data_IF_290473290405
#
_entry.id   IF_290473290405
#
_cell.length_a   1.000
_cell.length_b   1.000
_cell.length_c   1.000
_cell.angle_alpha   90.00
_cell.angle_beta   90.00
_cell.angle_gamma   90.00
#
_symmetry.space_group_name_H-M   'P 1'
#
loop_
_entity.id
_entity.type
_entity.pdbx_description
1 polymer ?
#
# COMPACT_ATOMS: atom_id res chain seq x y z
N UNK A 1 -23.74 -18.03 28.22
CA UNK A 1 -25.24 -16.99 28.11
C UNK A 1 -25.27 -16.94 26.92
N UNK A 2 -26.45 -16.80 26.36
CA UNK A 2 -26.82 -16.71 25.11
C UNK A 2 -25.95 -17.38 23.48
N UNK A 3 -26.22 -18.86 23.12
CA UNK A 3 -25.49 -19.19 21.70
C UNK A 3 -27.11 -18.58 21.16
N UNK A 4 -26.57 -18.24 19.85
CA UNK A 4 -27.69 -17.50 18.87
C UNK A 4 -27.05 -18.66 18.16
N UNK A 5 -28.62 -19.30 17.75
CA UNK A 5 -28.82 -20.25 16.59
C UNK A 5 -29.99 -19.78 15.92
N UNK A 6 -29.10 -20.27 14.07
CA UNK A 6 -30.27 -19.35 13.10
C UNK A 6 -31.15 -21.04 12.74
N UNK A 7 -32.28 -20.88 12.93
CA UNK A 7 -33.21 -22.00 12.44
C UNK A 7 -34.00 -21.42 10.97
N UNK A 8 -33.71 -22.38 9.73
CA UNK A 8 -34.27 -22.80 8.79
C UNK A 8 -35.61 -23.42 8.74
N UNK A 9 -36.63 -22.47 8.40
CA UNK A 9 -38.10 -22.99 8.14
C UNK A 9 -38.32 -23.80 6.83
N UNK A 10 -38.52 -24.91 6.50
CA UNK A 10 -38.76 -25.50 5.23
C UNK A 10 -40.20 -25.81 5.06
N UNK A 11 -41.16 -24.78 4.62
CA UNK A 11 -42.44 -24.89 4.68
C UNK A 11 -43.00 -25.57 3.01
N UNK A 12 -43.24 -26.58 3.28
CA UNK A 12 -43.75 -27.11 2.25
C UNK A 12 -45.48 -26.82 1.45
N UNK A 13 -45.80 -26.20 0.81
CA UNK A 13 -47.01 -25.94 0.52
C UNK A 13 -47.32 -26.32 -0.85
N UNK A 14 -48.33 -27.41 -1.47
CA UNK A 14 -48.37 -27.55 -2.96
C UNK A 14 -49.92 -26.87 -2.93
N UNK A 15 -50.14 -26.22 -3.84
CA UNK A 15 -51.08 -25.65 -4.61
C UNK A 15 -51.14 -25.81 -6.19
N UNK A 16 -51.55 -26.50 -6.68
CA UNK A 16 -51.97 -27.05 -8.44
C UNK A 16 -53.20 -25.87 -8.54
N UNK A 17 -52.68 -24.92 -9.55
CA UNK A 17 -53.15 -23.80 -10.28
C UNK A 17 -52.43 -23.38 -11.56
N UNK A 18 -53.02 -23.72 -12.71
CA UNK A 18 -52.53 -23.20 -14.28
C UNK A 18 -53.46 -21.89 -14.05
N UNK A 19 -52.53 -20.81 -14.88
CA UNK A 19 -53.07 -20.78 -16.14
C UNK A 19 -51.64 -20.21 -17.08
N UNK A 20 -52.14 -19.57 -18.15
CA UNK A 20 -51.51 -19.39 -19.40
C UNK A 20 -50.25 -18.56 -19.58
N UNK A 21 -49.09 -18.73 -19.14
CA UNK A 21 -48.40 -17.86 -19.49
C UNK A 21 -48.40 -16.88 -20.53
N UNK A 22 -48.67 -15.80 -20.73
CA UNK A 22 -48.38 -14.47 -21.79
C UNK A 22 -46.61 -14.42 -21.34
N UNK A 23 -45.81 -14.72 -21.85
CA UNK A 23 -44.89 -14.23 -22.12
C UNK A 23 -44.75 -12.68 -22.23
N UNK A 24 -45.24 -12.19 -21.57
CA UNK A 24 -44.45 -10.20 -21.29
C UNK A 24 -42.61 -10.45 -21.59
N UNK A 25 -41.68 -9.55 -22.37
CA UNK A 25 -40.66 -9.51 -22.21
C UNK A 25 -40.22 -8.52 -21.35
N UNK A 26 -40.59 -8.66 -20.24
CA UNK A 26 -39.92 -7.81 -18.73
C UNK A 26 -38.58 -7.34 -19.49
N UNK A 27 -38.45 -5.88 -20.32
CA UNK A 27 -37.37 -5.57 -20.23
C UNK A 27 -36.92 -5.20 -19.15
N UNK A 28 -36.21 -5.88 -17.99
CA UNK A 28 -35.38 -5.11 -17.25
C UNK A 28 -34.90 -4.00 -18.06
N UNK A 29 -35.32 -2.82 -17.66
CA UNK A 29 -34.30 -1.37 -17.93
C UNK A 29 -33.24 -2.00 -16.62
N UNK A 30 -32.36 -2.51 -17.09
CA UNK A 30 -30.70 -2.18 -15.93
C UNK A 30 -30.99 -0.61 -15.98
N UNK A 31 -31.29 -0.19 -14.53
CA UNK A 31 -31.03 0.85 -14.12
C UNK A 31 -29.55 1.54 -14.21
N UNK A 32 -28.87 2.27 -14.75
CA UNK A 32 -27.70 2.27 -15.31
C UNK A 32 -26.99 2.96 -14.34
N UNK A 33 -26.86 2.09 -12.91
CA UNK A 33 -25.82 2.54 -12.00
C UNK A 33 -24.40 2.63 -12.82
N UNK A 34 -23.90 3.61 -12.41
CA UNK A 34 -22.73 3.94 -13.02
C UNK A 34 -21.57 2.72 -12.80
N UNK A 35 -20.91 2.12 -13.89
CA UNK A 35 -20.01 0.74 -13.38
C UNK A 35 -18.80 1.26 -12.40
N UNK A 36 -18.36 0.59 -11.32
CA UNK A 36 -17.27 0.64 -11.09
C UNK A 36 -16.20 0.46 -11.78
N UNK A 37 -15.01 1.41 -12.31
CA UNK A 37 -13.90 1.87 -12.48
C UNK A 37 -12.78 1.72 -11.92
N UNK A 38 -11.66 1.52 -11.87
CA UNK A 38 -10.32 1.26 -11.64
C UNK A 38 -9.01 2.14 -12.62
N UNK A 39 -8.98 3.19 -11.95
CA UNK A 39 -7.32 4.29 -13.20
C UNK A 39 -6.46 4.26 -12.42
N UNK A 40 -5.37 3.33 -13.30
CA UNK A 40 -4.40 3.21 -12.03
C UNK A 40 -2.88 4.17 -12.82
N UNK A 41 -2.03 4.70 -11.81
CA UNK A 41 -1.02 4.98 -12.26
C UNK A 41 0.23 4.84 -11.79
N UNK A 42 1.14 5.31 -11.94
CA UNK A 42 3.04 4.36 -11.38
C UNK A 42 3.75 6.05 -11.93
N UNK A 43 4.45 6.78 -10.79
CA UNK A 43 5.37 7.99 -10.95
C UNK A 43 6.48 7.61 -11.12
N UNK A 44 7.85 7.80 -11.26
CA UNK A 44 9.12 8.05 -10.94
C UNK A 44 9.32 8.77 -9.69
N UNK A 45 10.12 8.90 -8.71
CA UNK A 45 9.58 9.72 -7.45
C UNK A 45 10.96 9.67 -7.07
N UNK A 46 12.00 9.12 -7.66
CA UNK A 46 13.62 9.09 -7.53
C UNK A 46 14.53 10.54 -7.43
N UNK A 47 14.83 10.42 -6.39
CA UNK A 47 15.59 12.11 -6.01
C UNK A 47 16.80 11.96 -6.74
N UNK A 48 16.81 13.45 -7.57
CA UNK A 48 17.91 13.15 -8.37
C UNK A 48 19.40 13.44 -7.71
N UNK A 49 20.93 13.11 -8.41
CA UNK A 49 22.22 13.06 -7.96
C UNK A 49 22.20 14.54 -7.30
N UNK A 50 22.62 14.21 -5.93
CA UNK A 50 23.33 15.58 -5.61
C UNK A 50 21.97 16.06 -4.65
N UNK A 51 20.52 15.65 -4.41
CA UNK A 51 19.60 15.80 -3.89
C UNK A 51 19.90 15.54 -2.59
N UNK A 52 18.99 15.75 -1.09
CA UNK A 52 19.41 15.19 0.29
C UNK A 52 18.24 13.86 0.28
N UNK A 53 18.36 12.78 0.77
CA UNK A 53 17.30 11.73 1.44
C UNK A 53 17.85 11.67 2.73
N UNK A 54 16.56 11.02 3.43
CA UNK A 54 16.78 10.65 4.83
C UNK A 54 17.73 10.58 6.02
N UNK A 55 18.64 10.30 4.91
CA UNK A 55 20.01 10.28 5.93
C UNK A 55 21.29 11.10 5.45
N UNK A 56 21.62 10.53 3.91
CA UNK A 56 22.74 10.78 3.06
C UNK A 56 21.92 11.50 1.80
N UNK A 57 23.26 12.45 0.84
CA UNK A 57 22.94 12.94 -0.49
C UNK A 57 22.48 11.46 -1.74
N UNK A 58 22.32 11.48 -2.49
CA UNK A 58 21.88 10.81 -3.71
C UNK A 58 23.24 10.90 -4.46
N UNK A 59 24.14 10.01 -3.95
CA UNK A 59 25.57 9.87 -4.68
C UNK A 59 25.49 9.03 -6.31
N UNK A 60 24.72 8.35 -6.64
CA UNK A 60 24.48 7.59 -7.77
C UNK A 60 22.75 6.93 -7.67
N UNK A 61 22.58 6.82 -8.71
CA UNK A 61 21.02 5.97 -8.95
C UNK A 61 21.22 3.92 -9.22
N UNK A 62 20.48 3.39 -8.87
CA UNK A 62 20.27 2.15 -9.28
C UNK A 62 19.14 1.74 -10.67
N UNK A 63 19.31 0.76 -10.74
CA UNK A 63 18.31 0.05 -12.01
C UNK A 63 16.68 0.49 -11.48
N UNK A 64 16.62 0.05 -10.21
CA UNK A 64 15.20 0.23 -9.56
C UNK A 64 15.03 1.26 -8.88
N UNK A 65 13.76 2.13 -9.34
CA UNK A 65 13.37 3.73 -8.33
C UNK A 65 12.70 3.47 -7.75
N UNK A 66 12.96 4.49 -7.00
CA UNK A 66 11.47 4.78 -6.15
C UNK A 66 10.37 5.03 -6.78
N UNK A 67 9.22 4.64 -6.38
CA UNK A 67 7.75 4.47 -7.67
C UNK A 67 6.74 5.51 -6.22
N UNK A 68 5.73 5.75 -7.15
CA UNK A 68 4.37 6.25 -6.43
C UNK A 68 3.52 6.11 -7.43
N UNK A 69 2.60 4.79 -6.73
CA UNK A 69 1.85 3.59 -7.13
C UNK A 69 0.49 3.82 -6.33
N UNK A 70 -0.54 4.30 -7.44
CA UNK A 70 -2.03 3.99 -6.76
C UNK A 70 -2.93 4.04 -7.71
N UNK A 71 -4.21 3.80 -6.97
CA UNK A 71 -5.56 3.31 -7.98
C UNK A 71 -6.33 5.07 -7.73
N UNK A 72 -7.02 5.14 -8.59
CA UNK A 72 -8.47 6.24 -8.43
C UNK A 72 -9.82 5.34 -8.91
N UNK A 73 -10.13 4.68 -7.74
CA UNK A 73 -12.08 4.45 -7.63
C UNK A 73 -13.24 5.38 -8.54
N UNK A 74 -13.58 5.11 -9.33
CA UNK A 74 -15.23 5.54 -9.42
C UNK A 74 -15.81 4.73 -10.18
N UNK A 75 -17.50 5.15 -10.01
CA UNK A 75 -18.36 4.65 -10.57
C UNK A 75 -19.45 4.75 -9.08
N UNK A 76 -19.53 4.75 -7.80
CA UNK A 76 -19.54 5.24 -6.87
C UNK A 76 -20.39 6.74 -6.57
N UNK A 77 -20.18 6.89 -5.19
CA UNK A 77 -19.78 8.24 -5.22
C UNK A 77 -18.87 9.03 -5.76
N UNK A 78 -17.99 10.29 -5.11
CA UNK A 78 -17.00 10.98 -5.86
C UNK A 78 -15.44 10.04 -5.90
N UNK A 79 -14.92 10.39 -6.23
CA UNK A 79 -13.86 9.26 -6.63
C UNK A 79 -12.92 9.41 -5.32
N UNK A 80 -12.34 7.74 -5.22
CA UNK A 80 -11.28 7.62 -4.14
C UNK A 80 -9.91 7.51 -4.52
N UNK A 81 -8.93 7.77 -4.09
CA UNK A 81 -7.56 8.03 -4.54
C UNK A 81 -6.41 7.04 -3.68
N UNK A 82 -6.30 5.70 -3.41
CA UNK A 82 -5.22 5.38 -2.73
C UNK A 82 -4.07 5.09 -3.59
N UNK A 83 -2.67 5.66 -2.77
CA UNK A 83 -1.80 6.29 -3.18
C UNK A 83 -0.45 5.53 -2.12
N UNK A 84 0.27 4.78 -2.32
CA UNK A 84 1.64 4.62 -1.89
C UNK A 84 3.16 4.80 -2.76
N UNK A 85 3.75 5.57 -2.00
CA UNK A 85 4.96 6.27 -2.51
C UNK A 85 6.51 5.69 -1.86
N UNK A 86 7.26 4.97 -2.14
CA UNK A 86 8.94 4.87 -1.85
C UNK A 86 9.28 5.82 -1.06
N UNK A 87 9.12 6.85 0.00
CA UNK A 87 9.51 7.56 0.33
C UNK A 87 9.99 6.97 2.11
N UNK A 88 10.56 8.03 2.65
CA UNK A 88 10.66 7.93 4.15
C UNK A 88 9.85 8.66 5.26
N UNK A 89 8.66 9.48 4.53
CA UNK A 89 7.73 10.18 4.98
C UNK A 89 7.71 11.82 4.64
N UNK A 90 6.25 11.50 4.65
CA UNK A 90 5.53 13.51 4.12
C UNK A 90 4.56 13.51 5.73
N UNK A 91 5.21 14.36 5.69
CA UNK A 91 5.02 15.29 7.04
C UNK A 91 4.29 16.43 6.61
N UNK A 92 3.18 17.03 7.71
CA UNK A 92 2.74 18.24 8.03
C UNK A 92 2.08 18.94 6.51
N UNK A 93 2.28 19.97 6.58
CA UNK A 93 1.81 20.67 4.97
C UNK A 93 2.31 19.75 3.60
N UNK A 94 3.43 19.03 4.04
CA UNK A 94 3.73 18.43 3.16
C UNK A 94 2.79 17.55 2.08
N UNK A 95 2.15 16.83 3.83
CA UNK A 95 0.81 15.78 3.47
C UNK A 95 -0.40 16.05 3.18
N UNK A 96 -0.91 17.84 3.27
CA UNK A 96 -1.66 18.31 3.42
C UNK A 96 -2.01 18.78 1.56
N UNK A 97 -0.54 19.31 1.12
CA UNK A 97 -0.44 19.49 -0.18
C UNK A 97 -0.75 18.29 -1.33
N UNK A 98 0.59 17.20 -0.49
CA UNK A 98 -0.06 15.64 -1.87
C UNK A 98 -1.44 15.62 -1.85
N UNK A 99 -2.05 15.48 -0.82
CA UNK A 99 -3.80 15.12 -0.67
C UNK A 99 -4.61 15.65 -1.40
N UNK A 100 -4.26 17.21 -1.37
CA UNK A 100 -4.86 18.38 -2.11
C UNK A 100 -4.77 18.20 -3.71
N UNK A 101 -3.19 18.07 -4.17
CA UNK A 101 -2.61 17.79 -5.58
C UNK A 101 -3.56 16.97 -6.00
N UNK A 102 -3.57 15.18 -5.32
CA UNK A 102 -4.37 14.15 -5.98
C UNK A 102 -5.54 14.05 -6.21
N UNK A 103 -6.09 14.88 -5.14
CA UNK A 103 -7.45 14.92 -4.65
C UNK A 103 -8.35 15.70 -5.91
N UNK A 104 -7.32 16.85 -6.49
CA UNK A 104 -7.56 18.19 -7.48
C UNK A 104 -7.30 17.19 -8.89
N UNK A 105 -6.23 16.23 -9.03
CA UNK A 105 -6.15 15.86 -10.37
C UNK A 105 -7.39 14.56 -10.50
N UNK A 106 -7.93 13.87 -9.27
CA UNK A 106 -8.96 12.93 -9.59
C UNK A 106 -10.36 13.77 -9.43
N UNK A 107 -10.91 14.93 -9.38
CA UNK A 107 -11.90 15.67 -9.35
C UNK A 107 -12.40 15.27 -7.87
N UNK A 108 -12.04 15.09 -6.87
CA UNK A 108 -12.07 14.85 -5.37
C UNK A 108 -11.89 15.35 -4.25
N UNK A 109 -12.09 15.36 -3.19
CA UNK A 109 -11.77 16.29 -1.75
C UNK A 109 -10.80 15.26 -0.87
N UNK A 110 -9.90 16.01 -0.19
CA UNK A 110 -8.64 15.43 0.24
C UNK A 110 -8.61 14.41 1.27
N UNK A 111 -9.92 14.67 1.96
CA UNK A 111 -10.32 13.43 2.50
C UNK A 111 -10.71 11.87 1.77
N UNK A 112 -10.95 12.01 1.06
CA UNK A 112 -11.03 10.83 0.07
C UNK A 112 -9.56 10.31 -0.79
N UNK A 113 -8.54 10.72 -0.51
CA UNK A 113 -7.45 10.66 -0.59
C UNK A 113 -6.60 9.64 0.75
N UNK A 114 -6.09 8.26 0.62
CA UNK A 114 -5.07 7.98 1.24
C UNK A 114 -4.30 8.16 0.55
N UNK A 115 -3.41 8.59 1.50
CA UNK A 115 -1.73 8.66 0.98
C UNK A 115 -0.73 7.99 2.37
N UNK A 116 -0.08 6.86 1.60
CA UNK A 116 1.38 6.60 2.45
C UNK A 116 2.23 6.30 2.19
N UNK A 117 3.41 6.34 2.91
CA UNK A 117 4.78 6.61 2.78
C UNK A 117 5.12 4.96 3.05
N UNK A 118 5.70 3.95 2.44
CA UNK A 118 6.33 2.87 2.34
C UNK A 118 7.49 2.77 3.69
N UNK A 119 7.80 3.98 3.60
CA UNK A 119 9.20 4.03 4.84
C UNK A 119 10.36 3.77 4.82
N UNK A 120 10.78 3.27 3.02
CA UNK A 120 12.25 3.13 2.93
C UNK A 120 13.30 4.09 3.45
N UNK A 121 14.74 3.88 3.68
CA UNK A 121 15.49 4.72 4.57
C UNK A 121 16.80 4.92 3.66
N UNK A 122 16.53 5.11 2.27
CA UNK A 122 17.51 5.56 1.30
C UNK A 122 16.43 5.96 0.44
N UNK A 123 15.55 7.36 0.56
CA UNK A 123 14.83 7.36 0.47
C UNK A 123 14.28 9.21 0.94
N UNK A 124 14.03 9.97 0.33
CA UNK A 124 13.68 11.33 0.77
C UNK A 124 12.59 11.38 1.32
N UNK A 125 12.47 12.33 2.17
CA UNK A 125 11.07 12.86 2.87
C UNK A 125 10.80 14.27 2.34
N UNK A 126 9.55 14.55 2.92
CA UNK A 126 8.80 15.95 2.66
C UNK A 126 8.13 16.55 3.80
N UNK A 127 8.51 17.89 4.00
CA UNK A 127 7.57 18.58 5.20
C UNK A 127 7.89 20.11 4.84
N UNK A 128 7.08 20.68 3.89
CA UNK A 128 6.98 21.63 3.76
C UNK A 128 7.05 23.08 4.73
N UNK A 129 6.52 22.73 5.64
CA UNK A 129 6.27 23.16 6.99
C UNK A 129 7.74 23.42 7.61
N UNK A 130 8.42 22.71 7.74
CA UNK A 130 9.69 22.00 7.98
C UNK A 130 10.81 23.41 7.42
N UNK A 131 10.45 22.93 5.75
CA UNK A 131 11.19 23.62 5.32
C UNK A 131 11.33 25.14 5.34
N UNK A 132 9.46 25.63 5.14
CA UNK A 132 9.67 27.44 5.51
C UNK A 132 9.95 27.41 6.41
N UNK A 133 9.79 27.03 8.20
CA UNK A 133 10.39 27.65 9.12
C UNK A 133 12.18 27.61 8.92
N UNK A 134 12.61 26.84 8.32
CA UNK A 134 14.31 26.73 7.98
C UNK A 134 14.99 27.98 7.87
N UNK A 135 14.02 28.03 6.13
CA UNK A 135 14.31 29.16 5.10
C UNK A 135 14.04 30.39 5.49
N UNK A 136 12.82 30.81 6.53
CA UNK A 136 12.74 31.61 7.47
C UNK A 136 13.55 32.13 8.65
N UNK A 137 14.10 31.58 8.92
CA UNK A 137 15.56 31.09 9.73
C UNK A 137 16.70 31.82 9.06
N UNK A 138 16.59 31.59 8.12
CA UNK A 138 18.24 31.48 6.95
C UNK A 138 18.83 30.39 7.43
N UNK A 139 17.97 29.13 7.72
CA UNK A 139 18.69 27.55 8.05
C UNK A 139 18.68 27.14 6.78
N UNK A 140 19.70 26.12 6.20
CA UNK A 140 19.70 25.69 5.14
C UNK A 140 18.65 24.19 5.61
N UNK A 141 17.90 24.16 4.42
CA UNK A 141 16.55 23.49 4.77
C UNK A 141 17.07 21.73 4.29
N UNK A 142 18.47 21.66 4.04
CA UNK A 142 18.70 20.22 3.52
C UNK A 142 17.41 19.09 3.11
N UNK A 143 17.77 17.49 3.90
CA UNK A 143 16.38 17.16 3.14
C UNK A 143 15.39 17.66 3.44
N UNK A 144 14.91 18.73 4.02
CA UNK A 144 13.84 19.26 3.77
C UNK A 144 13.44 20.31 2.42
N UNK A 145 14.51 20.49 1.85
CA UNK A 145 14.10 21.22 0.73
C UNK A 145 13.20 20.27 -0.28
N UNK A 146 11.85 21.64 -0.53
CA UNK A 146 11.19 20.91 -1.08
C UNK A 146 10.83 20.78 -3.01
N UNK A 147 11.77 21.61 -3.37
CA UNK A 147 11.87 21.80 -5.21
C UNK A 147 11.84 20.61 -5.67
N UNK A 148 12.69 19.12 -5.19
CA UNK A 148 12.18 17.43 -5.90
C UNK A 148 10.61 17.45 -5.31
N UNK A 149 10.31 17.48 -4.14
CA UNK A 149 9.22 17.02 -3.92
C UNK A 149 7.84 17.73 -4.60
N UNK A 150 7.99 19.37 -4.72
CA UNK A 150 6.86 20.24 -5.68
C UNK A 150 7.28 19.77 -7.43
N UNK A 151 8.01 18.76 -7.50
CA UNK A 151 8.76 18.37 -8.86
C UNK A 151 7.76 17.21 -9.00
N UNK A 152 7.88 16.22 -8.20
CA UNK A 152 7.46 14.89 -8.46
C UNK A 152 5.52 14.59 -8.31
N UNK A 153 5.27 15.96 -7.70
CA UNK A 153 3.70 16.57 -7.37
C UNK A 153 3.21 16.85 -8.57
N UNK A 154 4.04 18.02 -9.64
CA UNK A 154 3.19 17.63 -11.07
C UNK A 154 3.21 16.86 -11.72
N UNK A 155 4.78 15.98 -11.71
CA UNK A 155 4.53 14.43 -12.51
C UNK A 155 3.51 13.51 -11.60
N UNK A 156 3.01 13.74 -10.34
CA UNK A 156 1.63 12.50 -10.17
C UNK A 156 0.49 13.47 -9.98
N UNK A 157 0.26 14.74 -10.17
CA UNK A 157 -1.19 15.04 -10.91
C UNK A 157 -1.22 14.65 -12.49
N UNK A 158 -0.78 15.16 -12.88
CA UNK A 158 -0.52 14.23 -14.18
C UNK A 158 -0.64 13.53 -15.23
N UNK A 159 -0.42 12.17 -14.19
CA UNK A 159 -0.30 11.16 -14.35
C UNK A 159 -1.79 10.58 -13.22
N UNK A 160 -2.32 11.27 -12.50
CA UNK A 160 -3.71 10.74 -11.97
C UNK A 160 -5.03 11.03 -13.58
N UNK A 161 -4.61 12.44 -14.02
CA UNK A 161 -4.92 13.27 -14.98
C UNK A 161 -4.96 11.94 -16.35
N UNK A 162 -3.83 11.63 -16.53
CA UNK A 162 -3.97 10.58 -17.81
C UNK A 162 -4.30 9.64 -17.17
N UNK A 163 -4.50 9.11 -16.23
CA UNK A 163 -5.17 7.59 -15.87
C UNK A 163 -6.61 7.30 -15.93
N UNK A 164 -7.46 8.54 -15.13
CA UNK A 164 -8.91 8.61 -16.01
C UNK A 164 -9.34 8.06 -16.74
N UNK A 165 -8.73 8.45 -17.85
CA UNK A 165 -9.93 8.09 -19.24
C UNK A 165 -9.13 7.24 -19.39
N UNK A 166 -8.15 6.29 -18.65
CA UNK A 166 -7.74 4.53 -19.55
C UNK A 166 -8.55 3.64 -17.82
N UNK A 167 -9.08 4.35 -17.59
CA UNK A 167 -9.83 3.40 -16.01
C UNK A 167 -10.52 1.92 -16.38
N UNK A 168 -10.20 0.84 -16.24
CA UNK A 168 -10.83 0.26 -16.53
C UNK A 168 -11.91 -0.53 -15.50
N UNK A 169 -13.11 -1.11 -16.24
CA UNK A 169 -14.36 -1.79 -15.27
C UNK A 169 -13.90 -2.63 -14.06
N UNK A 170 -13.84 -2.29 -12.97
CA UNK A 170 -13.79 -3.58 -12.17
C UNK A 170 -15.05 -3.94 -11.74
N UNK A 171 -15.41 -5.46 -12.07
CA UNK A 171 -15.97 -6.27 -12.10
C UNK A 171 -16.50 -7.38 -10.52
N UNK A 172 -14.88 -7.23 -9.76
CA UNK A 172 -14.64 -8.30 -8.80
C UNK A 172 -14.13 -7.52 -8.00
N UNK A 173 -14.42 -7.70 -6.29
CA UNK A 173 -13.14 -7.25 -5.56
C UNK A 173 -12.67 -8.31 -4.70
N UNK A 174 -11.49 -8.60 -5.20
CA UNK A 174 -10.49 -10.05 -4.36
C UNK A 174 -9.94 -9.57 -3.12
N UNK A 175 -10.44 -10.12 -2.11
CA UNK A 175 -9.44 -10.92 -0.57
C UNK A 175 -8.31 -11.38 -0.64
N UNK A 176 -7.79 -11.42 0.04
CA UNK A 176 -6.99 -12.48 0.02
C UNK A 176 -5.57 -12.31 1.45
N UNK A 177 -5.10 -13.51 1.73
CA UNK A 177 -3.91 -13.25 2.83
C UNK A 177 -3.42 -14.69 2.62
N UNK A 178 -1.99 -14.18 3.62
CA UNK A 178 -0.90 -15.28 4.05
C UNK A 178 0.18 -14.89 4.99
N UNK A 179 0.23 -15.26 6.07
CA UNK A 179 1.70 -15.76 7.02
C UNK A 179 2.79 -14.83 6.13
N UNK A 180 3.40 -13.94 6.36
CA UNK A 180 5.19 -13.95 5.74
C UNK A 180 5.82 -14.82 6.80
N UNK A 181 6.86 -15.61 6.36
CA UNK A 181 7.88 -15.99 7.32
C UNK A 181 8.88 -15.55 6.98
N UNK A 182 9.67 -15.22 8.43
CA UNK A 182 10.78 -15.09 8.62
C UNK A 182 11.51 -13.70 7.81
N UNK A 183 10.63 -12.92 8.13
CA UNK A 183 10.87 -11.34 7.88
C UNK A 183 10.80 -10.37 8.90
N UNK A 184 9.51 -10.16 9.44
CA UNK A 184 9.49 -9.25 10.48
C UNK A 184 9.86 -9.96 11.81
N UNK A 185 10.38 -8.96 12.64
CA UNK A 185 10.18 -9.20 14.13
C UNK A 185 10.53 -7.95 15.12
N UNK A 186 10.13 -7.84 16.03
CA UNK A 186 9.69 -6.97 17.18
C UNK A 186 11.50 -6.37 17.54
N UNK A 187 11.46 -4.92 17.24
CA UNK A 187 12.90 -4.73 17.97
C UNK A 187 13.06 -4.61 19.04
N UNK A 188 11.55 -4.33 19.89
CA UNK A 188 12.18 -4.11 21.54
C UNK A 188 12.22 -5.94 22.62
N UNK A 189 13.15 -6.37 22.92
CA UNK A 189 13.26 -7.40 23.51
C UNK A 189 12.80 -6.77 24.78
N UNK A 190 11.77 -7.30 25.26
CA UNK A 190 11.45 -7.19 26.94
C UNK A 190 12.55 -7.97 28.02
N UNK A 191 12.68 -7.65 29.37
CA UNK A 191 13.34 -8.38 29.83
C UNK A 191 11.73 -8.98 30.89
N UNK A 192 12.30 -9.70 31.89
CA UNK A 192 10.95 -10.50 32.70
C UNK A 192 9.89 -9.38 33.45
N UNK A 193 10.02 -8.03 33.48
CA UNK A 193 9.86 -7.09 33.33
C UNK A 193 8.70 -6.62 32.62
N UNK A 194 8.56 -6.78 31.15
CA UNK A 194 8.28 -6.22 30.77
C UNK A 194 8.59 -4.89 30.25
N UNK A 195 10.21 -4.58 30.60
CA UNK A 195 10.55 -3.21 30.13
C UNK A 195 11.67 -3.23 29.01
N UNK A 196 11.63 -2.70 28.42
CA UNK A 196 12.83 -2.85 27.11
C UNK A 196 14.58 -2.69 27.64
N UNK A 197 14.63 -4.16 27.43
CA UNK A 197 16.07 -4.63 28.23
C UNK A 197 17.39 -4.17 26.65
N UNK A 198 17.07 -4.46 25.48
CA UNK A 198 17.72 -4.63 24.53
C UNK A 198 16.85 -3.76 23.20
N UNK A 199 17.89 -4.05 22.37
CA UNK A 199 17.25 -3.52 20.71
C UNK A 199 17.97 -4.09 20.03
N UNK A 200 16.96 -4.67 19.02
CA UNK A 200 17.76 -5.79 17.70
C UNK A 200 17.18 -4.73 16.87
N UNK A 201 18.03 -3.84 16.33
CA UNK A 201 17.34 -2.74 14.90
C UNK A 201 17.72 -4.03 13.80
N UNK A 202 16.70 -3.20 12.80
CA UNK A 202 16.75 -4.24 11.68
C UNK A 202 17.69 -4.90 11.04
N UNK A 203 19.10 -4.14 11.00
CA UNK A 203 19.98 -4.63 10.51
C UNK A 203 20.66 -5.29 11.45
N UNK A 204 21.07 -6.46 12.23
CA UNK A 204 21.67 -6.60 13.42
C UNK A 204 22.77 -7.90 13.50
N UNK A 205 23.65 -7.62 13.50
CA UNK A 205 25.19 -8.02 13.42
C UNK A 205 25.26 -8.85 14.59
N UNK A 206 24.70 -8.88 15.09
CA UNK A 206 24.75 -9.14 16.89
C UNK A 206 24.28 -10.23 16.96
N UNK A 207 24.57 -12.04 16.83
CA UNK A 207 24.00 -13.09 16.90
C UNK A 207 23.25 -13.52 18.45
N UNK A 208 23.95 -13.16 19.67
CA UNK A 208 23.33 -13.13 20.40
C UNK A 208 21.67 -12.35 20.31
N UNK A 209 21.55 -11.24 20.12
CA UNK A 209 20.54 -10.33 19.80
C UNK A 209 19.59 -11.15 18.88
N UNK A 210 19.79 -11.58 17.61
CA UNK A 210 19.03 -12.32 16.43
C UNK A 210 18.65 -13.33 17.11
N UNK A 211 19.10 -14.48 18.50
CA UNK A 211 18.93 -15.60 18.26
C UNK A 211 17.39 -15.68 19.68
N UNK A 212 17.41 -14.48 20.45
CA UNK A 212 16.58 -14.02 20.94
C UNK A 212 14.88 -13.88 20.67
N UNK A 213 13.89 -14.32 21.34
CA UNK A 213 12.47 -14.49 20.27
C UNK A 213 11.94 -13.64 19.08
N UNK A 214 11.43 -13.98 18.45
CA UNK A 214 10.40 -12.96 16.92
C UNK A 214 10.17 -11.73 17.67
N UNK A 215 9.47 -12.12 19.02
CA UNK A 215 8.81 -11.23 19.57
C UNK A 215 6.87 -10.88 19.41
N UNK A 216 6.14 -9.76 19.41
CA UNK A 216 5.06 -9.88 18.87
C UNK A 216 5.12 -9.19 17.47
N UNK A 217 4.68 -9.75 16.24
CA UNK A 217 4.45 -9.09 15.22
C UNK A 217 3.39 -9.42 14.59
N UNK A 218 2.76 -8.60 13.45
CA UNK A 218 1.95 -9.00 12.89
C UNK A 218 2.31 -9.57 11.46
N UNK A 219 2.13 -11.33 11.47
CA UNK A 219 3.20 -11.63 10.57
C UNK A 219 1.84 -12.12 9.08
N UNK A 220 0.99 -11.06 9.19
CA UNK A 220 -0.10 -11.67 7.48
C UNK A 220 0.15 -10.47 6.85
N UNK A 221 0.59 -10.92 5.22
CA UNK A 221 0.46 -10.34 4.49
C UNK A 221 -0.88 -9.96 3.75
N UNK A 222 -2.06 -9.01 4.11
CA UNK A 222 -3.54 -9.41 3.35
C UNK A 222 -3.09 -8.27 1.84
N UNK A 223 -4.10 -8.52 0.87
CA UNK A 223 -4.31 -8.36 -0.12
C UNK A 223 -5.81 -7.46 -0.30
N UNK A 224 -6.07 -6.51 -1.05
CA UNK A 224 -7.10 -6.42 -1.64
C UNK A 224 -6.90 -5.45 -3.48
N UNK A 225 -7.74 -6.81 -3.96
CA UNK A 225 -7.55 -6.97 -5.73
C UNK A 225 -8.92 -6.75 -6.00
N UNK A 226 -8.51 -5.51 -7.10
CA UNK A 226 -9.58 -5.38 -8.34
C UNK A 226 -9.11 -5.91 -9.43
N UNK A 227 -10.78 -6.51 -10.27
CA UNK A 227 -10.68 -7.60 -11.54
C UNK A 227 -11.85 -7.25 -12.36
N UNK A 228 -11.55 -6.62 -13.35
CA UNK A 228 -11.74 -7.20 -14.77
C UNK A 228 -12.67 -8.50 -14.99
N UNK A 229 -13.12 -9.06 -14.60
CA UNK A 229 -14.08 -10.55 -14.71
C UNK A 229 -12.56 -11.37 -14.16
N UNK A 230 -12.29 -11.99 -15.27
CA UNK A 230 -11.17 -12.67 -14.57
C UNK A 230 -9.22 -11.80 -14.88
N UNK A 231 -9.36 -11.02 -15.81
CA UNK A 231 -8.32 -10.24 -15.77
C UNK A 231 -7.89 -9.05 -14.63
N UNK A 232 -6.96 -9.27 -13.46
CA UNK A 232 -6.70 -8.52 -12.48
C UNK A 232 -6.47 -7.01 -13.16
N UNK A 233 -7.09 -5.87 -12.53
CA UNK A 233 -6.41 -4.66 -12.61
C UNK A 233 -5.96 -4.02 -11.48
N UNK A 234 -5.96 -3.95 -10.70
CA UNK A 234 -4.90 -3.69 -9.58
C UNK A 234 -4.78 -4.79 -8.04
N UNK A 235 -3.74 -4.53 -7.51
CA UNK A 235 -3.28 -5.56 -6.40
C UNK A 235 -3.09 -4.55 -5.39
N UNK A 236 -3.36 -4.61 -3.99
CA UNK A 236 -2.90 -3.59 -2.84
C UNK A 236 -2.30 -4.53 -1.82
N UNK A 237 -1.31 -4.15 -1.18
CA UNK A 237 -0.51 -5.28 -0.39
C UNK A 237 -0.19 -4.39 0.74
N UNK A 238 -0.63 -5.40 2.37
CA UNK A 238 -0.19 -4.70 3.41
C UNK A 238 0.33 -5.58 4.09
N UNK A 239 1.62 -4.99 4.60
CA UNK A 239 2.46 -5.84 5.60
C UNK A 239 3.03 -5.37 6.81
N UNK A 240 2.85 -5.16 7.83
CA UNK A 240 3.86 -4.28 8.78
C UNK A 240 5.08 -5.06 9.28
N UNK A 241 6.23 -4.38 8.35
CA UNK A 241 7.42 -4.53 8.58
C UNK A 241 8.14 -2.90 8.25
N UNK A 242 9.42 -2.72 8.95
CA UNK A 242 10.10 -1.67 8.39
C UNK A 242 10.98 -2.01 7.32
N UNK A 243 11.03 -0.88 5.85
CA UNK A 243 11.44 -1.49 4.97
C UNK A 243 12.96 -1.03 4.79
N UNK A 244 13.34 -1.88 6.05
CA UNK A 244 15.26 -1.52 5.93
C UNK A 244 15.77 -3.16 6.72
N UNK A 245 16.32 -3.31 5.14
CA UNK A 245 17.30 -4.25 4.90
C UNK A 245 18.56 -3.92 5.31
N UNK A 246 19.18 -2.71 4.72
CA UNK A 246 20.49 -2.06 4.49
C UNK A 246 20.13 -0.50 4.53
N UNK A 247 20.67 -0.06 4.96
CA UNK A 247 20.45 1.79 4.49
C UNK A 247 21.27 2.86 4.36
N UNK A 248 21.89 3.79 4.10
CA UNK A 248 22.39 4.49 4.29
C UNK A 248 24.03 4.68 3.15
N UNK A 249 22.83 4.29 1.67
CA UNK A 249 23.98 3.34 1.07
C UNK A 249 24.75 5.41 0.29
N UNK A 250 23.38 5.97 0.08
CA UNK A 250 23.65 7.36 -0.61
C UNK A 250 23.13 6.90 -2.49
N UNK A 251 21.93 5.85 -2.49
CA UNK A 251 21.47 5.02 -3.41
C UNK A 251 20.36 4.81 -3.39
N UNK A 252 19.13 5.85 -3.58
CA UNK A 252 17.78 5.79 -3.54
C UNK A 252 17.51 4.02 -4.03
N UNK A 253 16.79 3.50 -2.98
CA UNK A 253 16.02 2.20 -3.98
C UNK A 253 14.95 1.70 -3.02
N UNK A 254 13.95 1.16 -3.44
CA UNK A 254 12.76 0.94 -2.49
C UNK A 254 12.71 -0.54 -1.59
N UNK A 255 13.86 -0.76 -1.43
CA UNK A 255 14.53 -2.14 -0.45
C UNK A 255 13.32 -3.37 -0.27
N UNK A 256 13.90 -3.99 -0.03
CA UNK A 256 12.74 -5.35 -0.04
C UNK A 256 11.37 -5.69 -0.33
N UNK A 257 10.53 -4.73 0.19
CA UNK A 257 9.33 -4.64 -0.44
C UNK A 257 9.05 -4.27 -1.74
N UNK A 258 10.19 -3.33 -1.89
CA UNK A 258 9.98 -2.76 -3.68
C UNK A 258 10.44 -4.01 -4.96
N UNK A 259 11.70 -4.70 -3.80
CA UNK A 259 12.22 -5.77 -4.58
C UNK A 259 11.16 -7.04 -4.73
N UNK A 260 10.44 -7.42 -3.41
CA UNK A 260 9.20 -8.37 -3.51
C UNK A 260 8.12 -7.64 -4.34
N UNK A 261 7.38 -6.77 -4.39
CA UNK A 261 6.41 -5.88 -5.52
C UNK A 261 6.79 -6.24 -7.33
N UNK A 262 8.25 -6.06 -7.25
CA UNK A 262 8.96 -5.91 -8.31
C UNK A 262 8.79 -7.36 -9.04
N UNK A 263 9.09 -8.49 -8.05
CA UNK A 263 8.82 -9.82 -7.85
C UNK A 263 7.12 -10.77 -8.49
N UNK A 264 6.42 -9.79 -7.51
CA UNK A 264 5.07 -9.53 -8.30
C UNK A 264 4.85 -9.27 -9.23
N UNK A 265 4.74 -8.30 -9.70
CA UNK A 265 4.61 -7.31 -10.93
C UNK A 265 4.74 -8.53 -12.56
N UNK A 266 6.18 -9.50 -12.12
CA UNK A 266 6.43 -9.77 -13.29
C UNK A 266 5.58 -11.21 -13.69
N UNK A 267 4.95 -11.57 -12.17
CA UNK A 267 4.27 -13.09 -12.40
C UNK A 267 2.95 -12.79 -12.65
N UNK A 268 2.66 -11.98 -12.31
CA UNK A 268 1.46 -11.30 -12.99
C UNK A 268 1.49 -9.26 -13.40
N UNK A 269 1.21 -9.53 -14.62
CA UNK A 269 1.87 -8.09 -15.35
C UNK A 269 1.08 -7.34 -15.48
N UNK A 270 -0.46 -8.06 -15.51
CA UNK A 270 -1.47 -7.31 -16.16
C UNK A 270 -2.41 -6.14 -14.97
N UNK A 271 -1.58 -6.60 -13.38
CA UNK A 271 -1.97 -5.40 -12.76
C UNK A 271 -1.41 -4.68 -12.29
N UNK A 272 -1.83 -3.59 -11.96
CA UNK A 272 -0.75 -2.49 -10.95
C UNK A 272 -0.67 -3.14 -9.63
N UNK A 273 0.65 -3.69 -9.13
CA UNK A 273 1.16 -4.06 -7.88
C UNK A 273 1.41 -2.55 -7.08
N UNK A 274 0.47 -2.42 -5.85
CA UNK A 274 0.62 -1.41 -4.88
C UNK A 274 1.10 -2.09 -3.71
N UNK A 275 2.39 -1.27 -2.75
CA UNK A 275 2.51 -2.10 -1.67
C UNK A 275 2.24 -1.09 -0.52
N UNK A 276 1.44 -0.84 0.81
CA UNK A 276 1.79 -0.42 1.57
C UNK A 276 2.49 -0.87 2.76
N UNK A 277 2.89 -0.18 3.95
CA UNK A 277 3.36 -0.45 5.00
C UNK A 277 2.53 -0.64 6.08
N UNK A 278 2.11 -1.54 7.13
CA UNK A 278 1.76 -1.73 8.05
C UNK A 278 1.93 -0.83 9.27
N UNK A 279 1.45 -1.51 11.03
CA UNK A 279 1.80 -0.80 11.83
C UNK A 279 2.74 -1.21 12.11
N UNK A 280 3.73 -0.70 11.29
CA UNK A 280 5.45 -1.10 11.78
C UNK A 280 6.57 -0.56 12.99
N UNK A 281 5.96 0.36 13.72
CA UNK A 281 6.60 1.60 14.63
C UNK A 281 7.73 0.80 15.50
N UNK A 282 7.20 -0.77 15.75
CA UNK A 282 8.16 -1.55 16.38
C UNK A 282 9.01 -2.74 15.66
N UNK A 283 8.36 -3.05 14.48
CA UNK A 283 8.68 -3.89 13.50
C UNK A 283 9.32 -4.28 12.77
N UNK A 284 10.68 -4.70 12.60
CA UNK A 284 12.08 -4.31 11.53
C UNK A 284 12.27 -5.85 11.17
N UNK A 285 13.47 -5.78 9.97
CA UNK A 285 13.84 -7.35 10.16
C UNK A 285 15.27 -8.17 10.93
N UNK A 286 15.33 -7.39 11.99
CA UNK A 286 16.49 -7.92 13.02
C UNK A 286 16.63 -9.21 12.77
N UNK A 287 15.66 -10.03 13.83
CA UNK A 287 15.75 -11.35 13.68
C UNK A 287 16.29 -12.34 12.57
N UNK A 288 16.25 -11.96 11.53
CA UNK A 288 16.59 -12.85 9.95
C UNK A 288 17.42 -11.65 8.96
N UNK A 289 18.18 -10.84 9.44
CA UNK A 289 18.71 -10.03 9.09
C UNK A 289 20.40 -9.43 10.19
N UNK A 290 21.30 -10.15 9.52
CA UNK A 290 22.70 -9.48 9.71
C UNK A 290 23.36 -8.26 9.45
N UNK A 291 22.39 -7.55 8.05
CA UNK A 291 22.81 -6.50 7.80
C UNK A 291 23.96 -6.48 6.27
N UNK A 292 24.29 -7.81 6.13
CA UNK A 292 24.78 -8.89 5.35
C UNK A 292 23.81 -7.96 3.68
N UNK A 293 24.65 -7.27 2.67
CA UNK A 293 23.67 -7.24 1.16
C UNK A 293 22.75 -7.79 0.55
N UNK A 294 23.08 -9.59 0.78
CA UNK A 294 23.02 -10.73 0.27
C UNK A 294 21.26 -10.29 0.91
N UNK A 295 20.92 -10.39 2.37
CA UNK A 295 19.43 -10.48 2.66
C UNK A 295 18.66 -9.99 2.59
N UNK A 296 19.04 -8.12 1.52
CA UNK A 296 17.76 -7.96 0.70
C UNK A 296 17.23 -9.03 -0.21
N UNK A 297 17.55 -9.41 -0.76
CA UNK A 297 16.67 -9.97 -1.86
C UNK A 297 16.46 -11.42 -1.18
N UNK A 298 16.90 -12.17 0.19
CA UNK A 298 16.08 -13.13 0.75
C UNK A 298 15.45 -12.66 1.58
N UNK A 299 15.00 -11.29 2.36
CA UNK A 299 13.83 -10.97 2.55
C UNK A 299 12.46 -10.54 1.95
N UNK A 300 13.40 -10.20 0.21
CA UNK A 300 12.51 -9.49 -0.27
C UNK A 300 11.59 -10.70 -1.23
N UNK A 301 12.23 -11.99 -1.03
CA UNK A 301 12.04 -13.60 -1.12
C UNK A 301 11.02 -14.29 -1.15
N UNK A 302 11.32 -13.91 0.53
CA UNK A 302 10.27 -14.31 1.63
C UNK A 302 8.91 -13.49 1.70
N UNK A 303 9.11 -12.12 1.47
CA UNK A 303 7.54 -11.45 1.31
C UNK A 303 7.05 -11.31 -0.25
N UNK A 304 7.96 -11.94 -1.21
CA UNK A 304 6.85 -12.35 -2.56
C UNK A 304 6.58 -13.31 -2.33
N UNK A 305 6.49 -14.34 -1.30
CA UNK A 305 6.25 -15.56 -1.09
C UNK A 305 4.86 -15.63 -0.61
N UNK A 306 5.09 -14.66 0.39
CA UNK A 306 3.83 -14.31 1.21
C UNK A 306 2.68 -13.24 0.52
N UNK A 307 3.66 -13.04 -0.26
CA UNK A 307 2.32 -12.21 -1.28
C UNK A 307 1.99 -12.84 -2.37
N UNK A 308 2.68 -14.03 -3.03
CA UNK A 308 2.10 -14.72 -3.94
C UNK A 308 0.83 -16.01 -3.18
N UNK A 309 0.95 -16.16 -2.16
CA UNK A 309 0.30 -17.41 -1.15
C UNK A 309 -0.92 -16.86 -1.24
N UNK A 310 -0.80 -15.41 -0.38
CA UNK A 310 -1.84 -14.47 -0.60
C UNK A 310 -2.68 -14.22 -1.36
N UNK A 311 -2.13 -13.75 -2.61
CA UNK A 311 -2.96 -14.22 -4.05
C UNK A 311 -3.72 -15.24 -4.30
N UNK A 312 -2.58 -16.76 -4.44
CA UNK A 312 -3.40 -18.15 -4.87
C UNK A 312 -4.55 -17.91 -3.69
N UNK A 313 -4.60 -17.25 -1.98
CA UNK A 313 -5.57 -17.68 -1.85
C UNK A 313 -6.86 -16.77 -1.90
N UNK A 314 -6.58 -16.18 -2.91
CA UNK A 314 -7.55 -14.53 -3.22
C UNK A 314 -9.05 -15.06 -3.50
N UNK A 315 -10.38 -14.99 -2.50
CA UNK A 315 -11.60 -15.16 -2.58
C UNK A 315 -12.01 -13.75 -3.14
N UNK A 316 -12.84 -13.83 -4.56
CA UNK A 316 -13.46 -12.98 -4.98
C UNK A 316 -14.79 -12.95 -5.02
N UNK A 317 -15.53 -11.42 -5.12
CA UNK A 317 -17.07 -11.20 -4.68
C UNK A 317 -17.42 -10.02 -5.83
N UNK A 318 -18.80 -10.10 -6.35
CA UNK A 318 -19.26 -9.32 -7.24
C UNK A 318 -18.72 -7.93 -6.52
N UNK A 319 -18.35 -6.68 -7.38
CA UNK A 319 -18.13 -5.35 -6.85
C UNK A 319 -19.33 -4.42 -7.51
N UNK A 320 -20.17 -4.01 -7.23
CA UNK A 320 -21.36 -3.08 -6.79
C UNK A 320 -20.88 -1.86 -7.03
N UNK A 321 -21.24 -0.50 -7.12
CA UNK A 321 -21.39 0.61 -6.84
C UNK A 321 -21.93 0.58 -4.99
N UNK A 322 -23.09 0.21 -4.90
CA UNK A 322 -23.63 0.33 -3.63
C UNK A 322 -22.60 -0.23 -2.56
N UNK A 323 -21.60 -1.40 -2.74
CA UNK A 323 -20.92 -1.73 -2.09
C UNK A 323 -19.69 -0.56 -1.59
N UNK A 324 -19.29 0.18 -2.17
CA UNK A 324 -18.50 1.40 -2.00
C UNK A 324 -18.59 2.24 -1.05
N UNK A 325 -17.83 2.57 0.17
CA UNK A 325 -18.42 3.87 0.72
C UNK A 325 -17.29 4.21 1.63
N UNK A 326 -16.84 5.59 1.50
CA UNK A 326 -15.32 5.98 2.19
C UNK A 326 -15.95 6.51 3.28
N UNK A 327 -15.70 5.91 4.24
CA UNK A 327 -15.55 6.39 6.22
C UNK A 327 -14.34 7.03 6.45
N UNK A 328 -14.09 7.72 7.46
CA UNK A 328 -12.94 8.43 8.63
C UNK A 328 -13.47 7.88 9.62
N UNK A 329 -12.63 6.91 10.34
CA UNK A 329 -13.05 6.86 11.52
C UNK A 329 -11.83 7.57 11.89
N UNK A 330 -12.06 8.56 12.68
CA UNK A 330 -11.51 9.17 13.96
C UNK A 330 -10.55 8.10 15.23
N UNK A 331 -9.31 8.53 14.93
CA UNK A 331 -8.67 7.41 16.24
C UNK A 331 -8.30 8.78 17.54
#
# INVERSE_FOLDING_TARGET
>A
MSKKTIIFWRGLCIFLFAPAVILFPAAHAAQGGAAVSVATFDVDVTPPVGADMAYDPVIQTWDMSLRARGIVLTGADAPIVLCAIDWIGIGNEGYDVFRETLADAAGTTPDRVALHCVHQHDAPGCDFSAERLLKEHNIDASRYEGDFARSALARLEQAVRDALPRAQRATHLGLGEAPVYEVASNRRIPDENGKVRAMRFTACGDAALRAEPEGVVDPVVSLVSFWNDEKPVAVLSYYACHPQSYYRTGIPNPDFPGVARFFRQLKAPAALHVHFNGAGGNIGAGKYNDGSPENRLVLAERLADGMRRAWENTERAPLLPEDIAWHIEPT
#
